data_IF_422797012025
#
_entry.id   IF_422797012025
#
_cell.length_a   1.000
_cell.length_b   1.000
_cell.length_c   1.000
_cell.angle_alpha   90.00
_cell.angle_beta   90.00
_cell.angle_gamma   90.00
#
_symmetry.space_group_name_H-M   'P 1'
#
loop_
_entity.id
_entity.type
_entity.pdbx_description
1 polymer ?
#
# COMPACT_ATOMS: atom_id res chain seq x y z
N UNK A 1 7.76 28.86 -0.53
CA UNK A 1 8.74 27.85 -0.11
C UNK A 1 8.41 26.93 -0.60
N UNK A 2 9.30 25.87 -1.43
CA UNK A 2 8.81 25.77 -2.77
C UNK A 2 8.05 24.65 -3.32
N UNK A 3 6.97 24.77 -4.35
CA UNK A 3 6.53 23.85 -5.01
C UNK A 3 7.27 23.25 -6.03
N UNK A 4 8.24 22.88 -6.65
CA UNK A 4 9.30 22.49 -7.69
C UNK A 4 8.94 21.03 -7.11
N UNK A 5 9.43 20.78 -6.07
CA UNK A 5 9.50 19.22 -5.79
C UNK A 5 8.33 18.29 -6.23
N UNK A 6 7.53 18.86 -6.85
CA UNK A 6 6.52 17.83 -7.48
C UNK A 6 6.09 17.79 -9.03
N UNK A 7 6.91 18.26 -9.72
CA UNK A 7 7.33 18.46 -11.41
C UNK A 7 7.86 17.46 -11.47
N UNK A 8 8.86 16.86 -10.91
CA UNK A 8 9.61 15.87 -10.94
C UNK A 8 9.06 14.18 -10.93
N UNK A 9 7.95 14.29 -10.17
CA UNK A 9 7.29 13.76 -9.72
C UNK A 9 5.97 13.01 -10.57
N UNK A 10 5.63 13.66 -11.44
CA UNK A 10 4.35 13.52 -12.34
C UNK A 10 4.56 12.11 -13.07
N UNK A 11 5.91 11.78 -13.67
CA UNK A 11 6.04 10.47 -13.78
C UNK A 11 5.52 8.85 -13.45
N UNK A 12 5.60 8.95 -11.98
CA UNK A 12 5.88 8.14 -10.88
C UNK A 12 4.33 7.99 -10.92
N UNK A 13 3.92 9.12 -10.35
CA UNK A 13 2.44 9.35 -10.15
C UNK A 13 1.69 9.04 -11.01
N UNK A 14 1.99 8.94 -12.51
CA UNK A 14 1.47 8.50 -13.35
C UNK A 14 1.42 7.37 -13.34
N UNK A 15 2.26 6.69 -13.28
CA UNK A 15 2.64 4.93 -13.38
C UNK A 15 2.05 4.56 -12.29
N UNK A 16 1.63 5.05 -10.84
CA UNK A 16 0.79 5.13 -9.95
C UNK A 16 -0.97 4.53 -10.68
N UNK A 17 -0.74 5.92 -11.08
CA UNK A 17 -2.52 6.09 -11.33
C UNK A 17 -2.75 4.86 -12.50
N UNK A 18 -1.77 4.49 -13.61
CA UNK A 18 -2.08 3.62 -14.76
C UNK A 18 -2.12 2.45 -14.01
N UNK A 19 -1.69 2.02 -12.75
CA UNK A 19 -1.15 0.47 -12.12
C UNK A 19 -3.02 0.55 -11.69
N UNK A 20 -3.11 1.78 -10.85
CA UNK A 20 -4.91 1.63 -10.16
C UNK A 20 -5.91 1.45 -11.09
N UNK A 21 -5.85 2.27 -12.26
CA UNK A 21 -6.79 2.02 -13.38
C UNK A 21 -6.73 0.61 -14.24
N UNK A 22 -5.58 -0.34 -14.27
CA UNK A 22 -5.56 -1.40 -14.74
C UNK A 22 -6.13 -2.65 -13.96
N UNK A 23 -5.90 -2.31 -12.34
CA UNK A 23 -6.63 -2.92 -11.30
C UNK A 23 -8.21 -2.61 -11.45
N UNK A 24 -8.61 -1.90 -12.08
CA UNK A 24 -9.93 -1.47 -12.01
C UNK A 24 -10.78 -2.30 -13.08
N UNK A 25 -9.70 -2.69 -13.91
CA UNK A 25 -10.41 -3.65 -15.33
C UNK A 25 -9.77 -4.74 -15.23
N UNK A 26 -9.68 -5.35 -13.42
CA UNK A 26 -9.48 -6.45 -13.03
C UNK A 26 -7.91 -6.79 -13.81
N UNK A 27 -7.52 -6.05 -13.58
CA UNK A 27 -5.62 -6.76 -14.14
C UNK A 27 -4.69 -6.44 -12.85
N UNK A 28 -4.16 -7.16 -12.25
CA UNK A 28 -3.65 -7.27 -11.47
C UNK A 28 -1.94 -7.02 -11.29
N UNK A 29 -1.47 -6.26 -10.87
CA UNK A 29 0.32 -5.43 -10.90
C UNK A 29 0.41 -5.25 -9.50
N UNK A 30 1.83 -5.13 -9.93
CA UNK A 30 2.58 -4.30 -8.52
C UNK A 30 3.37 -3.33 -9.43
N UNK A 31 4.13 -2.26 -7.99
CA UNK A 31 5.04 -1.20 -8.33
C UNK A 31 6.08 -1.64 -7.34
N UNK A 32 7.21 -1.20 -7.87
CA UNK A 32 8.09 -1.03 -6.95
C UNK A 32 8.83 0.01 -6.56
N UNK A 33 9.21 0.77 -5.88
CA UNK A 33 9.93 2.27 -5.62
C UNK A 33 11.11 1.79 -5.18
N UNK A 34 12.32 2.32 -5.65
CA UNK A 34 13.61 1.94 -5.51
C UNK A 34 14.23 3.52 -5.67
N UNK A 35 15.20 4.29 -4.56
CA UNK A 35 15.38 4.94 -4.84
C UNK A 35 16.91 5.60 -3.82
N UNK A 36 17.20 6.98 -4.09
CA UNK A 36 18.59 7.16 -3.44
C UNK A 36 17.50 7.48 -1.71
N UNK A 37 18.50 7.04 -0.53
CA UNK A 37 17.87 7.60 0.81
C UNK A 37 17.30 9.09 0.44
N UNK A 38 16.71 9.78 0.98
CA UNK A 38 15.79 11.23 0.75
C UNK A 38 15.15 11.24 -0.12
N UNK A 39 15.37 10.80 -1.25
CA UNK A 39 14.54 11.36 -2.63
C UNK A 39 13.16 11.40 -2.58
N UNK A 40 12.67 10.69 -1.58
CA UNK A 40 10.89 11.01 -0.99
C UNK A 40 10.38 9.78 -1.24
N UNK A 41 10.77 8.88 -1.42
CA UNK A 41 10.03 7.03 -1.93
C UNK A 41 8.96 7.15 -0.54
N UNK A 42 9.30 7.52 0.84
CA UNK A 42 8.07 7.46 1.85
C UNK A 42 6.64 8.64 1.56
N UNK A 43 7.23 9.62 1.00
CA UNK A 43 5.86 10.01 0.20
C UNK A 43 5.51 9.65 -1.36
N UNK A 44 6.20 9.08 -1.99
CA UNK A 44 5.77 8.63 -2.89
C UNK A 44 4.63 7.18 -2.67
N UNK A 45 5.22 6.23 -1.79
CA UNK A 45 4.80 5.36 -1.34
C UNK A 45 3.37 5.31 -0.48
N UNK A 46 3.01 6.94 0.14
CA UNK A 46 1.85 7.55 0.25
C UNK A 46 0.40 7.76 -0.37
N UNK A 47 1.36 8.29 -1.81
CA UNK A 47 0.33 8.59 -2.80
C UNK A 47 -0.49 7.44 -3.48
N UNK A 48 0.46 6.45 -3.67
CA UNK A 48 -0.17 5.20 -4.27
C UNK A 48 -1.68 4.63 -3.49
N UNK A 49 -1.79 5.04 -2.15
CA UNK A 49 -2.97 4.37 -1.27
C UNK A 49 -4.13 5.14 -1.19
N UNK A 50 -3.88 6.38 -1.56
CA UNK A 50 -4.59 7.74 -2.09
C UNK A 50 -5.77 8.06 -3.15
N UNK A 51 -5.01 7.05 -4.66
CA UNK A 51 -5.22 7.31 -5.80
C UNK A 51 -6.52 6.01 -5.71
N UNK A 52 -5.65 4.46 -5.22
CA UNK A 52 -6.35 3.43 -4.88
C UNK A 52 -7.59 3.96 -3.85
N UNK A 53 -7.98 4.29 -3.05
CA UNK A 53 -9.05 5.18 -2.37
C UNK A 53 -9.84 5.70 -2.97
N UNK A 54 -9.22 7.23 -3.62
CA UNK A 54 -10.15 7.75 -4.57
C UNK A 54 -10.66 7.31 -5.54
N UNK A 55 -10.67 5.93 -5.89
CA UNK A 55 -11.34 4.99 -7.01
C UNK A 55 -11.68 3.96 -6.78
N UNK A 56 -12.19 4.43 -5.50
CA UNK A 56 -13.09 2.97 -4.28
C UNK A 56 -12.61 1.74 -4.05
N UNK A 57 -11.32 1.55 -4.15
CA UNK A 57 -10.83 0.27 -3.75
C UNK A 57 -10.48 -0.06 -2.56
N UNK A 58 -10.66 -1.15 -1.81
CA UNK A 58 -10.23 -1.36 -0.66
C UNK A 58 -8.50 -1.57 -0.57
N UNK A 59 -8.01 -0.25 0.20
CA UNK A 59 -6.40 -0.40 0.84
C UNK A 59 -6.20 -0.74 1.70
N UNK A 60 -5.24 -1.71 1.96
CA UNK A 60 -5.22 -2.66 3.19
C UNK A 60 -3.38 -1.82 3.12
N UNK A 61 -2.77 -1.41 3.59
CA UNK A 61 -1.18 -0.61 4.00
C UNK A 61 -0.72 -2.05 4.99
N UNK A 62 0.96 -1.87 5.16
CA UNK A 62 1.70 -2.85 6.01
C UNK A 62 2.84 -1.82 5.88
N UNK A 63 3.72 -2.40 6.93
CA UNK A 63 4.65 -1.38 7.59
C UNK A 63 5.99 -2.48 7.93
N UNK A 64 7.17 -2.70 6.76
CA UNK A 64 8.04 -3.63 7.42
C UNK A 64 9.48 -2.62 7.72
N UNK A 65 10.81 -3.04 8.36
CA UNK A 65 11.21 -2.43 9.15
C UNK A 65 12.48 -3.38 8.62
N UNK A 66 13.64 -2.80 8.38
CA UNK A 66 14.92 -4.25 8.02
C UNK A 66 15.00 -4.93 9.21
N UNK A 67 14.76 -4.52 10.48
CA UNK A 67 14.96 -4.95 11.63
C UNK A 67 13.98 -6.22 12.04
N UNK A 68 13.08 -5.81 11.26
CA UNK A 68 11.72 -7.33 11.89
C UNK A 68 11.98 -8.20 10.92
N UNK A 69 12.86 -8.47 10.21
CA UNK A 69 12.88 -10.01 9.68
C UNK A 69 12.63 -11.18 9.76
N UNK A 70 12.40 -11.45 11.52
CA UNK A 70 12.09 -12.53 12.11
C UNK A 70 10.39 -12.20 12.16
N UNK A 71 9.81 -11.20 11.83
CA UNK A 71 8.34 -11.14 11.68
C UNK A 71 7.83 -11.25 10.24
N UNK A 72 8.12 -12.08 9.32
CA UNK A 72 7.50 -12.49 7.84
C UNK A 72 6.12 -12.63 7.72
N UNK A 73 5.66 -12.52 8.80
CA UNK A 73 4.48 -12.62 9.20
C UNK A 73 3.01 -11.92 9.48
N UNK A 74 4.17 -10.67 10.09
CA UNK A 74 3.39 -9.85 10.72
C UNK A 74 3.02 -8.67 9.86
N UNK A 75 3.16 -8.88 8.74
CA UNK A 75 2.95 -7.82 7.48
C UNK A 75 1.01 -8.76 7.27
N UNK A 76 0.86 -9.73 7.27
CA UNK A 76 -0.11 -10.43 6.86
C UNK A 76 -1.01 -10.05 8.10
N UNK A 77 -0.23 -9.81 9.40
CA UNK A 77 -1.77 -9.15 10.06
C UNK A 77 -1.91 -7.74 10.00
N UNK A 78 -1.55 -7.14 9.80
CA UNK A 78 -1.54 -5.42 9.25
C UNK A 78 -2.41 -5.84 8.38
N UNK A 79 -2.42 -6.68 6.93
CA UNK A 79 -3.53 -6.17 5.98
C UNK A 79 -4.63 -6.71 6.41
N UNK A 80 -4.99 -7.84 7.24
CA UNK A 80 -6.08 -8.18 7.59
C UNK A 80 -6.81 -7.37 8.03
N UNK A 81 -5.94 -7.02 9.16
CA UNK A 81 -6.71 -6.29 10.33
C UNK A 81 -7.21 -5.03 10.13
N UNK A 82 -7.01 -4.33 8.58
CA UNK A 82 -7.18 -3.29 8.09
C UNK A 82 -8.69 -3.75 7.38
N UNK A 83 -8.79 -5.01 6.52
CA UNK A 83 -9.90 -5.98 5.74
C UNK A 83 -10.75 -6.38 6.40
N UNK A 84 -10.84 -6.62 8.32
CA UNK A 84 -12.00 -6.86 8.98
C UNK A 84 -12.56 -6.10 9.72
N UNK A 85 -11.74 -4.68 9.74
CA UNK A 85 -12.30 -2.97 10.12
C UNK A 85 -12.90 -2.49 9.39
N UNK A 86 -12.93 -2.76 8.17
CA UNK A 86 -13.86 -2.14 7.26
C UNK A 86 -15.01 -3.02 6.87
N UNK A 87 -15.03 -3.93 7.49
CA UNK A 87 -16.54 -4.17 7.27
C UNK A 87 -16.55 -4.97 6.24
N UNK A 88 -15.74 -5.69 5.17
CA UNK A 88 -16.38 -6.65 3.97
C UNK A 88 -16.14 -8.15 4.74
N UNK A 89 -17.35 -8.42 4.85
CA UNK A 89 -17.65 -10.09 4.88
C UNK A 89 -16.94 -11.15 6.64
N UNK A 90 -17.94 -11.37 6.90
CA UNK A 90 -18.08 -12.25 8.57
C UNK A 90 -17.11 -13.72 8.86
N UNK A 91 -16.64 -13.92 7.34
CA UNK A 91 -16.04 -15.18 7.22
C UNK A 91 -14.37 -15.33 8.03
N UNK A 92 -14.00 -13.93 8.36
CA UNK A 92 -13.18 -14.25 9.31
C UNK A 92 -12.86 -14.10 10.85
N UNK A 93 -14.11 -14.10 11.00
CA UNK A 93 -14.25 -14.00 12.69
C UNK A 93 -13.92 -15.25 13.50
N UNK A 94 -13.69 -16.04 12.63
CA UNK A 94 -13.24 -17.67 13.25
C UNK A 94 -11.95 -17.57 13.43
N UNK A 95 -11.53 -17.02 14.59
CA UNK A 95 -10.17 -16.81 15.30
C UNK A 95 -8.88 -17.56 14.96
N UNK A 96 -8.33 -16.07 14.93
CA UNK A 96 -6.64 -16.45 14.44
C UNK A 96 -6.11 -16.78 15.71
N UNK A 97 -5.75 -17.70 16.00
CA UNK A 97 -4.90 -18.19 17.42
C UNK A 97 -3.64 -17.83 17.62
N UNK A 98 -3.91 -17.31 18.97
CA UNK A 98 -2.38 -16.78 19.15
C UNK A 98 -1.40 -18.01 19.90
N UNK A 99 -0.46 -18.07 19.02
CA UNK A 99 0.40 -18.92 19.33
C UNK A 99 1.33 -18.19 20.36
N UNK A 100 1.98 -19.00 21.43
CA UNK A 100 2.72 -17.72 22.50
C UNK A 100 4.18 -17.68 21.79
#
# INVERSE_FOLDING_TARGET
MSSDALLERGRELAALGELVERTGDGTAGAAVIDGPAGIGETRLVGEAPRLAAASGFLVCAARLSELEHELAFRVVGQLFERALADGRDRALSRRVVQTR
#
